data_IF_105630472835
#
_entry.id   IF_105630472835
#
_cell.length_a   1.000
_cell.length_b   1.000
_cell.length_c   1.000
_cell.angle_alpha   90.00
_cell.angle_beta   90.00
_cell.angle_gamma   90.00
#
_symmetry.space_group_name_H-M   'P 1'
#
loop_
_entity.id
_entity.type
_entity.pdbx_description
1 polymer ?
#
# COMPACT_ATOMS: atom_id res chain seq x y z
N UNK A 1 12.65 -13.96 22.06
CA UNK A 1 13.42 -14.60 21.25
C UNK A 1 11.63 -15.53 20.31
N UNK A 2 11.32 -14.44 19.33
CA UNK A 2 9.60 -14.69 19.01
C UNK A 2 9.98 -16.04 18.06
N UNK A 3 9.09 -17.36 17.87
CA UNK A 3 9.23 -18.30 17.47
C UNK A 3 9.46 -18.08 15.65
N UNK A 4 10.38 -19.34 15.23
CA UNK A 4 10.45 -19.23 13.91
C UNK A 4 9.95 -19.03 13.14
N UNK A 5 8.47 -19.59 13.41
CA UNK A 5 7.66 -19.04 12.33
C UNK A 5 7.10 -17.75 12.79
N UNK A 6 6.60 -17.63 13.87
CA UNK A 6 6.09 -16.13 14.11
C UNK A 6 6.91 -15.24 13.35
N UNK A 7 8.22 -15.39 13.21
CA UNK A 7 9.04 -14.19 13.18
C UNK A 7 9.22 -14.46 10.91
N UNK A 8 9.03 -15.32 11.17
CA UNK A 8 8.88 -15.96 9.44
C UNK A 8 7.41 -14.87 8.77
N UNK A 9 6.46 -15.56 9.78
CA UNK A 9 5.33 -14.97 9.05
C UNK A 9 5.23 -13.03 9.44
N UNK A 10 5.79 -12.66 10.52
CA UNK A 10 6.09 -11.44 10.48
C UNK A 10 6.96 -10.64 9.26
N UNK A 11 8.11 -11.43 8.64
CA UNK A 11 8.78 -10.63 7.73
C UNK A 11 7.72 -10.84 6.43
N UNK A 12 7.02 -11.98 6.42
CA UNK A 12 6.22 -11.83 5.04
C UNK A 12 5.15 -10.93 5.13
N UNK A 13 4.51 -10.11 6.29
CA UNK A 13 3.91 -9.67 6.38
C UNK A 13 4.29 -7.73 5.97
N UNK A 14 5.46 -7.51 6.31
CA UNK A 14 6.32 -6.68 6.24
C UNK A 14 6.34 -6.47 4.53
N UNK A 15 7.06 -7.75 3.91
CA UNK A 15 6.87 -7.98 3.05
C UNK A 15 5.91 -7.71 1.64
N UNK A 16 4.63 -8.02 2.08
CA UNK A 16 3.59 -7.81 1.33
C UNK A 16 3.04 -6.43 0.74
N UNK A 17 4.15 -5.18 1.39
CA UNK A 17 3.79 -3.96 0.69
C UNK A 17 4.62 -3.81 -0.01
N UNK A 18 5.66 -4.66 -0.46
CA UNK A 18 6.45 -4.68 -1.93
C UNK A 18 5.82 -4.77 -2.82
N UNK A 19 5.03 -5.69 -2.76
CA UNK A 19 3.78 -6.33 -3.91
C UNK A 19 2.72 -5.38 -4.22
N UNK A 20 2.02 -4.41 -3.26
CA UNK A 20 1.13 -4.01 -3.35
C UNK A 20 1.50 -2.86 -4.30
N UNK A 21 1.70 -2.87 -5.85
CA UNK A 21 1.38 -1.93 -6.83
C UNK A 21 0.37 -2.11 -7.51
N UNK A 22 0.00 -3.30 -7.74
CA UNK A 22 -0.71 -3.85 -8.83
C UNK A 22 -2.49 -3.23 -9.10
N UNK A 23 -3.19 -2.49 -7.96
CA UNK A 23 -3.89 -1.87 -7.73
C UNK A 23 -4.14 -0.77 -8.38
N UNK A 24 -2.65 -0.12 -8.61
CA UNK A 24 -2.63 0.84 -9.53
C UNK A 24 -3.42 0.84 -11.00
N UNK A 25 -2.85 -0.64 -11.46
CA UNK A 25 -3.26 -0.83 -12.96
C UNK A 25 -4.50 -0.81 -12.62
N UNK A 26 -5.53 -1.22 -11.46
CA UNK A 26 -6.66 -1.79 -11.63
C UNK A 26 -7.59 0.23 -11.74
N UNK A 27 -6.87 0.73 -11.28
CA UNK A 27 -6.88 2.28 -11.14
C UNK A 27 -7.50 2.85 -12.46
N UNK A 28 -6.70 2.96 -13.49
CA UNK A 28 -6.25 2.99 -14.62
C UNK A 28 -7.05 2.15 -15.75
N UNK A 29 -7.82 1.40 -15.00
CA UNK A 29 -8.75 0.45 -16.00
C UNK A 29 -9.60 0.92 -17.28
N UNK A 30 -9.91 2.54 -16.88
CA UNK A 30 -10.60 3.15 -18.25
C UNK A 30 -9.59 3.69 -19.43
N UNK A 31 -8.71 3.35 -19.20
CA UNK A 31 -7.74 3.98 -20.02
C UNK A 31 -7.07 2.77 -20.63
N UNK A 32 -6.90 1.08 -20.32
CA UNK A 32 -6.43 0.25 -20.80
C UNK A 32 -7.33 -0.50 -22.11
N UNK A 33 -6.40 -0.36 -23.26
CA UNK A 33 -6.87 -1.32 -24.32
C UNK A 33 -7.47 -2.46 -23.88
N UNK A 34 -8.50 -2.60 -23.99
CA UNK A 34 -9.36 -3.89 -23.94
C UNK A 34 -9.15 -4.44 -22.41
N UNK A 35 -9.70 -3.92 -21.42
CA UNK A 35 -10.07 -4.07 -19.99
C UNK A 35 -9.83 -5.03 -19.24
N UNK A 36 -10.46 -5.74 -20.20
CA UNK A 36 -11.53 -7.30 -19.31
C UNK A 36 -10.23 -8.32 -20.10
N UNK A 37 -9.34 -8.08 -20.39
CA UNK A 37 -8.22 -8.59 -21.04
C UNK A 37 -6.79 -8.46 -20.51
N UNK A 38 -6.47 -7.46 -20.80
CA UNK A 38 -5.46 -6.62 -20.56
C UNK A 38 -5.17 -6.55 -19.04
N UNK A 39 -6.30 -6.04 -18.12
CA UNK A 39 -6.05 -5.79 -16.42
C UNK A 39 -5.58 -7.34 -16.05
N UNK A 40 -6.31 -8.13 -16.19
CA UNK A 40 -5.37 -9.36 -15.33
C UNK A 40 -4.20 -9.96 -15.76
N UNK A 41 -3.92 -9.84 -17.13
CA UNK A 41 -2.54 -10.41 -17.49
C UNK A 41 -1.70 -8.90 -16.99
N UNK A 42 -2.02 -7.72 -16.91
CA UNK A 42 -1.01 -7.24 -16.71
C UNK A 42 -0.70 -7.03 -15.11
N UNK A 43 -1.62 -7.34 -14.51
CA UNK A 43 -1.46 -8.19 -13.05
C UNK A 43 -0.48 -9.23 -13.18
N UNK A 44 -0.66 -10.56 -13.70
CA UNK A 44 -0.27 -11.46 -13.55
C UNK A 44 1.39 -11.40 -14.16
N UNK A 45 1.24 -10.19 -15.02
CA UNK A 45 2.44 -10.33 -15.58
C UNK A 45 3.95 -9.28 -14.71
N UNK A 46 3.11 -8.30 -14.06
CA UNK A 46 4.02 -7.23 -13.22
C UNK A 46 4.27 -8.31 -12.01
N UNK A 47 3.34 -9.28 -11.49
CA UNK A 47 3.72 -9.62 -10.34
C UNK A 47 4.66 -11.13 -10.64
N UNK A 48 4.67 -11.80 -11.33
CA UNK A 48 5.77 -12.73 -11.82
C UNK A 48 6.80 -12.44 -11.94
N UNK A 49 7.34 -10.62 -12.52
CA UNK A 49 8.56 -10.39 -12.81
C UNK A 49 8.58 -9.55 -11.69
N UNK A 50 7.98 -8.98 -10.65
CA UNK A 50 8.07 -8.74 -9.43
C UNK A 50 8.88 -9.58 -7.95
N UNK A 51 8.11 -10.66 -8.34
CA UNK A 51 8.42 -12.19 -7.34
C UNK A 51 10.00 -12.49 -8.24
N UNK A 52 10.72 -12.65 -9.16
CA UNK A 52 11.25 -12.93 -9.99
C UNK A 52 12.37 -12.13 -9.87
N UNK A 53 12.20 -10.71 -9.90
CA UNK A 53 13.36 -9.72 -9.37
C UNK A 53 13.88 -9.54 -7.80
N UNK A 54 12.76 -9.72 -6.81
CA UNK A 54 12.66 -9.47 -5.72
C UNK A 54 13.10 -11.04 -5.41
N UNK A 55 13.64 -12.00 -6.03
CA UNK A 55 14.42 -13.22 -5.77
C UNK A 55 15.55 -12.97 -5.95
N UNK A 56 15.92 -12.75 -6.85
CA UNK A 56 17.63 -12.41 -7.68
C UNK A 56 18.32 -11.23 -6.89
N UNK A 57 17.46 -10.40 -6.01
CA UNK A 57 17.47 -8.88 -5.29
C UNK A 57 17.99 -10.44 -4.10
N UNK A 58 17.29 -10.49 -3.64
CA UNK A 58 17.15 -11.34 -2.46
C UNK A 58 18.44 -12.26 -2.14
N UNK A 59 18.76 -13.23 -3.39
CA UNK A 59 20.31 -13.79 -3.16
C UNK A 59 21.46 -13.23 -3.23
N UNK A 60 21.11 -12.22 -4.48
CA UNK A 60 22.59 -11.16 -4.14
C UNK A 60 22.92 -10.38 -3.09
N UNK A 61 22.06 -9.93 -2.06
CA UNK A 61 22.24 -9.08 -0.82
C UNK A 61 22.52 -10.80 -0.56
N UNK A 62 22.27 -11.33 -0.23
CA UNK A 62 22.79 -12.91 0.62
C UNK A 62 23.88 -13.31 0.74
N UNK A 63 24.26 -13.29 -0.54
CA UNK A 63 25.15 -13.85 -0.63
C UNK A 63 26.32 -12.55 -0.34
N UNK A 64 26.40 -10.97 -0.79
CA UNK A 64 27.13 -10.03 -0.57
C UNK A 64 27.56 -9.09 1.02
N UNK A 65 26.37 -9.92 1.84
CA UNK A 65 26.57 -9.12 3.30
C UNK A 65 26.11 -10.33 3.84
N UNK A 66 27.11 -10.23 5.07
CA UNK A 66 26.39 -11.10 6.17
C UNK A 66 25.35 -10.14 7.24
N UNK A 67 24.56 -10.93 7.97
CA UNK A 67 23.47 -11.01 8.74
C UNK A 67 23.89 -9.51 9.50
N UNK A 68 24.96 -9.09 9.71
CA UNK A 68 24.84 -8.52 11.09
C UNK A 68 25.19 -6.98 9.90
N UNK A 69 25.78 -7.06 8.72
CA UNK A 69 26.14 -5.82 7.71
C UNK A 69 24.34 -5.19 7.26
N UNK A 70 23.68 -6.65 6.83
CA UNK A 70 22.41 -6.03 6.41
C UNK A 70 21.22 -5.55 7.82
N UNK A 71 21.39 -5.91 8.73
CA UNK A 71 20.81 -5.32 10.10
C UNK A 71 21.40 -3.74 10.28
N UNK A 72 22.61 -3.80 9.86
CA UNK A 72 23.24 -2.41 10.26
C UNK A 72 23.06 -1.13 8.53
N UNK A 73 22.86 -1.80 7.95
CA UNK A 73 22.45 -1.10 6.21
C UNK A 73 20.80 -0.89 6.35
N UNK A 74 20.32 -1.49 7.09
CA UNK A 74 18.51 -1.65 6.93
C UNK A 74 18.46 -1.00 5.83
N UNK A 75 17.55 0.21 5.12
CA UNK A 75 17.07 0.68 4.08
C UNK A 75 17.78 0.80 3.39
N UNK A 76 19.14 0.65 2.91
CA UNK A 76 20.16 1.07 2.09
C UNK A 76 20.71 -0.51 1.94
N UNK A 77 20.26 -1.87 2.52
CA UNK A 77 21.47 -2.76 2.29
C UNK A 77 21.67 -3.23 1.10
N UNK A 78 20.43 -2.95 0.03
CA UNK A 78 20.40 -3.32 -1.40
C UNK A 78 21.63 -2.55 -2.38
N UNK A 79 21.60 -1.64 -1.93
CA UNK A 79 23.11 -0.46 -2.44
C UNK A 79 23.86 -1.05 -1.97
N UNK A 80 24.04 -1.22 -0.06
CA UNK A 80 25.14 -1.73 0.35
C UNK A 80 25.95 -2.98 -0.15
N UNK A 81 25.01 -3.79 -0.84
CA UNK A 81 25.31 -5.11 -1.43
C UNK A 81 26.09 -5.03 -2.64
N UNK A 82 25.91 -3.73 -3.53
CA UNK A 82 26.78 -3.57 -4.89
C UNK A 82 28.23 -3.17 -4.40
N UNK A 83 28.00 -2.84 -3.12
CA UNK A 83 29.43 -2.57 -3.02
C UNK A 83 30.88 -3.29 -2.78
N UNK A 84 30.65 -4.60 -2.22
CA UNK A 84 31.71 -5.59 -2.17
C UNK A 84 32.19 -5.99 -3.63
N UNK A 85 31.64 -5.96 -4.65
CA UNK A 85 31.59 -6.39 -6.06
C UNK A 85 32.04 -5.05 -6.80
N UNK A 86 31.39 -3.66 -6.86
CA UNK A 86 31.36 -3.02 -7.76
C UNK A 86 31.98 -1.29 -7.39
N UNK A 87 32.00 -1.70 -5.82
CA UNK A 87 33.12 -0.53 -5.29
C UNK A 87 31.98 0.72 -4.75
N UNK A 88 32.91 1.93 -4.60
CA UNK A 88 31.86 2.78 -4.17
C UNK A 88 30.52 3.52 -5.14
N UNK A 89 31.33 2.93 -6.68
CA UNK A 89 30.66 3.53 -7.58
C UNK A 89 29.62 2.36 -7.73
N UNK A 90 29.41 1.50 -7.60
CA UNK A 90 28.44 0.33 -7.54
C UNK A 90 27.25 0.61 -6.57
N UNK A 91 28.15 1.45 -5.42
CA UNK A 91 27.12 2.03 -4.55
C UNK A 91 26.01 2.94 -4.60
N UNK A 92 26.76 3.91 -5.09
CA UNK A 92 26.57 5.39 -5.59
C UNK A 92 25.39 5.06 -6.94
N UNK A 93 25.95 4.38 -7.79
CA UNK A 93 24.99 4.11 -8.84
C UNK A 93 23.51 3.82 -8.38
N UNK A 94 23.50 2.46 -7.43
CA UNK A 94 22.50 1.72 -6.70
C UNK A 94 21.61 2.89 -6.55
N UNK A 95 21.99 3.69 -5.55
CA UNK A 95 21.82 4.49 -4.58
C UNK A 95 20.70 5.68 -5.83
N UNK A 96 21.86 6.13 -6.84
CA UNK A 96 20.91 6.97 -8.42
C UNK A 96 19.55 6.23 -8.50
N UNK A 97 19.86 4.98 -8.75
CA UNK A 97 18.46 4.30 -9.54
C UNK A 97 17.52 4.26 -8.30
N UNK A 98 17.81 4.31 -7.23
CA UNK A 98 16.74 3.80 -5.97
C UNK A 98 16.11 5.35 -5.96
N UNK A 99 16.40 6.25 -5.47
CA UNK A 99 15.81 7.67 -5.94
C UNK A 99 15.15 7.76 -6.97
N UNK A 100 15.51 7.38 -8.33
CA UNK A 100 14.70 8.24 -9.59
C UNK A 100 13.65 7.11 -9.37
N UNK A 101 13.64 6.07 -9.20
CA UNK A 101 12.58 4.67 -8.76
C UNK A 101 11.61 5.30 -8.04
N UNK A 102 12.10 5.67 -6.63
CA UNK A 102 11.19 6.36 -5.49
C UNK A 102 10.59 7.81 -6.08
N UNK A 103 11.04 8.27 -6.79
CA UNK A 103 10.43 9.65 -7.15
C UNK A 103 9.70 9.22 -8.25
N UNK A 104 9.39 8.42 -8.90
CA UNK A 104 8.37 7.93 -9.75
C UNK A 104 7.56 6.90 -9.43
N UNK A 105 7.59 6.23 -8.53
CA UNK A 105 6.44 5.54 -8.09
C UNK A 105 5.89 6.70 -6.55
N UNK A 106 6.57 7.14 -6.09
CA UNK A 106 5.81 8.40 -5.54
C UNK A 106 4.33 9.66 -6.27
N UNK A 107 5.25 9.61 -7.49
CA UNK A 107 4.38 10.53 -8.96
C UNK A 107 3.32 10.09 -8.71
N UNK A 108 3.40 8.51 -9.59
CA UNK A 108 2.10 7.32 -9.84
C UNK A 108 1.24 7.41 -8.83
N UNK A 109 1.26 7.00 -7.75
CA UNK A 109 0.68 7.13 -6.39
C UNK A 109 0.03 8.29 -5.70
N UNK A 110 0.65 9.52 -6.01
CA UNK A 110 0.04 10.54 -5.81
C UNK A 110 -1.25 10.86 -7.34
N UNK A 111 -0.64 10.52 -8.74
CA UNK A 111 -1.71 11.06 -9.10
C UNK A 111 -2.94 9.50 -9.37
N UNK A 112 -2.67 8.51 -9.24
CA UNK A 112 -3.43 7.65 -9.18
C UNK A 112 -4.65 7.81 -8.01
N UNK A 113 -3.83 8.24 -6.27
CA UNK A 113 -5.21 8.64 -5.57
C UNK A 113 -6.08 9.84 -5.57
N UNK A 114 -5.12 10.64 -6.22
CA UNK A 114 -5.57 12.16 -6.39
C UNK A 114 -7.13 11.50 -7.49
N UNK A 115 -6.92 11.15 -8.45
CA UNK A 115 -7.87 10.46 -9.37
C UNK A 115 -9.05 9.79 -8.49
N UNK A 116 -8.49 8.78 -7.95
CA UNK A 116 -9.83 8.13 -7.44
C UNK A 116 -10.33 9.13 -6.25
N UNK A 117 -9.84 9.79 -5.19
CA UNK A 117 -10.28 10.75 -4.90
C UNK A 117 -11.52 11.77 -5.16
N UNK A 118 -10.88 12.59 -6.36
CA UNK A 118 -11.87 13.51 -7.32
C UNK A 118 -13.51 12.77 -7.81
N UNK A 119 -12.96 11.40 -8.38
CA UNK A 119 -13.91 10.46 -8.31
C UNK A 119 -15.21 10.34 -7.47
N UNK A 120 -14.81 10.02 -6.38
CA UNK A 120 -15.44 9.90 -4.93
C UNK A 120 -16.40 10.85 -4.80
N UNK A 121 -15.54 12.51 -4.86
CA UNK A 121 -15.80 13.66 -4.57
C UNK A 121 -17.26 13.64 -5.43
N UNK A 122 -17.00 13.77 -6.80
CA UNK A 122 -17.91 13.72 -8.22
C UNK A 122 -18.88 13.16 -7.89
N UNK A 123 -18.89 11.74 -7.50
CA UNK A 123 -20.13 11.15 -7.28
C UNK A 123 -20.62 11.55 -5.50
N UNK A 124 -20.39 12.78 -4.84
CA UNK A 124 -20.53 12.98 -3.60
C UNK A 124 -20.72 11.94 -2.38
N UNK A 125 -19.62 11.35 -2.10
CA UNK A 125 -18.93 10.04 -1.55
C UNK A 125 -17.93 10.59 -0.79
N UNK A 126 -17.50 11.70 -0.94
CA UNK A 126 -16.26 12.66 -0.19
C UNK A 126 -16.60 13.91 0.25
N UNK A 127 -16.78 14.29 1.24
CA UNK A 127 -16.72 15.59 1.53
C UNK A 127 -15.62 16.12 0.92
N UNK A 128 -15.94 17.66 -0.43
CA UNK A 128 -14.71 18.36 -0.36
C UNK A 128 -14.89 20.20 -0.46
N UNK A 129 -13.82 20.52 0.49
CA UNK A 129 -14.05 22.10 0.29
C UNK A 129 -12.96 22.22 -0.74
N UNK A 130 -13.29 23.55 -1.09
CA UNK A 130 -12.48 24.35 -2.08
C UNK A 130 -11.13 24.95 -1.48
N UNK A 131 -11.64 25.28 -0.32
CA UNK A 131 -10.89 25.87 0.55
C UNK A 131 -9.87 27.71 -0.26
N UNK A 132 -10.93 27.80 -0.75
CA UNK A 132 -10.53 29.70 -2.09
C UNK A 132 -9.25 28.99 -2.78
N UNK A 133 -9.00 27.70 -3.18
CA UNK A 133 -8.25 27.38 -4.16
C UNK A 133 -8.59 26.97 -5.56
N UNK A 134 -8.16 27.51 -6.78
CA UNK A 134 -8.30 27.99 -8.02
C UNK A 134 -8.19 26.47 -9.05
N UNK A 135 -8.92 25.79 -9.64
CA UNK A 135 -8.28 24.22 -9.97
C UNK A 135 -9.59 23.63 -10.18
N UNK A 136 -9.93 22.50 -10.85
CA UNK A 136 -10.82 21.31 -10.78
C UNK A 136 -10.47 20.77 -9.13
N UNK A 137 -11.45 19.41 -8.91
CA UNK A 137 -11.22 18.83 -7.28
C UNK A 137 -9.86 17.51 -7.68
N UNK A 138 -9.44 17.22 -8.75
CA UNK A 138 -8.12 16.35 -8.84
C UNK A 138 -7.17 17.66 -8.32
N UNK A 139 -6.61 18.79 -8.52
CA UNK A 139 -5.56 19.71 -7.72
C UNK A 139 -5.90 19.75 -6.32
N UNK A 140 -7.02 20.09 -5.98
CA UNK A 140 -7.24 20.08 -4.74
C UNK A 140 -7.14 18.58 -4.58
N UNK A 141 -7.54 17.53 -4.56
CA UNK A 141 -6.87 16.28 -4.38
C UNK A 141 -5.77 15.93 -3.56
N UNK A 142 -4.79 16.67 -5.07
CA UNK A 142 -3.65 16.42 -4.85
C UNK A 142 -3.22 16.96 -3.88
N UNK A 143 -2.95 18.21 -3.89
CA UNK A 143 -2.49 19.19 -3.20
C UNK A 143 -3.04 18.53 -1.43
N UNK A 144 -4.24 18.24 -1.24
CA UNK A 144 -4.32 17.31 -0.21
C UNK A 144 -3.88 16.17 0.48
N UNK A 145 -3.51 15.25 -0.55
CA UNK A 145 -2.80 14.35 -0.42
C UNK A 145 -1.14 14.32 -0.40
N UNK A 146 -0.67 15.45 -1.08
CA UNK A 146 1.00 15.66 -0.84
C UNK A 146 0.61 16.44 0.83
N UNK A 147 0.00 17.09 1.06
CA UNK A 147 0.35 17.85 2.72
C UNK A 147 0.39 16.86 3.09
N UNK A 148 -0.79 16.22 3.21
CA UNK A 148 -0.84 14.89 4.75
C UNK A 148 0.21 14.51 4.44
N UNK A 149 0.58 13.77 3.27
CA UNK A 149 2.12 13.10 3.05
C UNK A 149 3.09 13.61 4.01
N UNK A 150 3.48 14.73 3.37
CA UNK A 150 4.39 15.36 4.09
C UNK A 150 4.47 15.68 5.48
N UNK A 151 3.64 16.12 5.72
CA UNK A 151 3.02 15.63 7.62
C UNK A 151 3.60 14.75 7.96
N UNK A 152 2.91 13.51 7.09
CA UNK A 152 3.41 12.35 8.02
C UNK A 152 4.78 11.92 8.05
N UNK A 153 5.46 12.61 6.75
CA UNK A 153 6.83 12.02 6.76
C UNK A 153 7.78 12.95 7.62
N UNK A 154 7.16 14.14 8.22
CA UNK A 154 7.61 14.76 8.90
C UNK A 154 8.38 14.00 10.29
N UNK A 155 6.34 13.40 11.20
CA UNK A 155 6.38 13.13 12.34
C UNK A 155 6.20 12.26 12.47
N UNK A 156 6.73 11.05 11.44
CA UNK A 156 6.76 9.63 11.35
C UNK A 156 8.03 9.12 11.15
N UNK A 157 8.55 7.98 11.24
CA UNK A 157 9.12 7.35 10.94
C UNK A 157 9.16 5.84 9.64
N UNK A 158 9.29 5.85 8.87
CA UNK A 158 9.38 4.75 7.51
C UNK A 158 8.44 3.70 7.76
N UNK A 159 9.16 3.01 8.64
CA UNK A 159 8.54 2.05 9.66
C UNK A 159 7.04 1.86 9.99
N UNK A 160 6.65 3.21 11.01
CA UNK A 160 5.51 3.49 11.09
C UNK A 160 4.23 3.50 9.99
N UNK A 161 5.08 4.41 8.86
CA UNK A 161 4.17 4.81 7.63
C UNK A 161 4.07 3.46 7.18
N UNK A 162 5.13 2.78 6.85
CA UNK A 162 5.07 1.40 6.17
C UNK A 162 3.45 0.72 6.61
N UNK A 163 3.68 0.29 8.27
CA UNK A 163 3.09 -0.23 8.94
C UNK A 163 1.77 -0.19 9.21
N UNK A 164 1.18 1.18 9.57
CA UNK A 164 -0.13 2.13 9.08
C UNK A 164 -0.54 1.76 7.62
N UNK A 165 0.34 2.11 6.62
CA UNK A 165 -0.22 1.47 5.29
C UNK A 165 -1.00 -0.24 5.25
N UNK A 166 0.06 -0.97 5.62
CA UNK A 166 -0.47 -2.28 5.80
C UNK A 166 -1.28 -2.76 6.26
N UNK A 167 -1.79 -2.05 7.48
CA UNK A 167 -2.91 -2.31 8.24
C UNK A 167 -4.25 -1.63 7.21
N UNK A 168 -4.24 -0.63 7.12
CA UNK A 168 -4.97 0.13 5.74
C UNK A 168 -5.16 -0.55 5.00
N UNK A 169 -4.47 -1.20 4.18
CA UNK A 169 -4.12 -2.15 3.18
C UNK A 169 -5.42 -3.31 3.20
N UNK A 170 -4.85 -4.19 4.45
CA UNK A 170 -5.48 -5.05 4.75
C UNK A 170 -6.89 -5.37 4.89
N UNK A 171 -6.82 -4.09 5.88
CA UNK A 171 -8.57 -3.74 6.35
C UNK A 171 -9.71 -3.89 5.13
N UNK A 172 -8.47 -2.51 3.94
CA UNK A 172 -9.40 -2.39 2.85
C UNK A 172 -9.75 -3.69 1.76
N UNK A 173 -8.95 -4.75 1.66
CA UNK A 173 -8.90 -5.70 0.94
C UNK A 173 -9.79 -6.92 1.59
N UNK A 174 -9.59 -7.04 2.89
CA UNK A 174 -10.91 -7.70 3.91
C UNK A 174 -12.20 -6.87 3.17
N UNK A 175 -12.52 -5.66 3.58
CA UNK A 175 -13.71 -5.07 3.55
C UNK A 175 -14.19 -4.87 2.11
N UNK A 176 -13.43 -5.06 0.88
CA UNK A 176 -13.97 -5.25 -0.73
C UNK A 176 -14.29 -6.52 -1.14
N UNK A 177 -13.24 -7.60 -0.90
CA UNK A 177 -14.04 -8.97 -0.95
C UNK A 177 -15.12 -9.08 0.00
N UNK A 178 -15.11 -8.65 1.01
CA UNK A 178 -16.66 -9.30 1.63
C UNK A 178 -17.46 -8.20 1.34
N UNK A 179 -17.21 -7.01 0.71
CA UNK A 179 -18.27 -6.49 -0.01
C UNK A 179 -18.66 -6.85 -1.25
N UNK A 180 -17.77 -7.56 -2.09
CA UNK A 180 -17.94 -8.04 -3.01
C UNK A 180 -19.03 -9.70 -3.03
N UNK A 181 -18.14 -10.40 -2.01
CA UNK A 181 -19.02 -11.72 -1.93
C UNK A 181 -20.31 -11.28 -1.15
N UNK A 182 -21.16 -10.63 -0.37
CA UNK A 182 -22.26 -10.60 0.19
C UNK A 182 -22.83 -9.96 -0.44
N UNK A 183 -22.36 -8.79 -1.61
CA UNK A 183 -23.31 -8.01 -1.85
C UNK A 183 -23.25 -7.89 -3.63
N UNK A 184 -22.21 -8.18 -4.58
CA UNK A 184 -21.76 -8.20 -5.61
C UNK A 184 -21.70 -9.85 -6.52
N UNK A 185 -21.12 -10.26 -6.05
CA UNK A 185 -20.80 -11.43 -6.25
C UNK A 185 -21.63 -12.19 -7.00
N UNK A 186 -22.77 -12.38 -6.91
CA UNK A 186 -24.26 -12.54 -8.06
C UNK A 186 -24.08 -12.01 -9.39
N UNK A 187 -23.89 -10.37 -9.54
CA UNK A 187 -23.50 -9.81 -10.65
C UNK A 187 -22.37 -9.73 -11.07
N UNK A 188 -21.53 -10.03 -10.95
CA UNK A 188 -19.83 -10.28 -11.16
C UNK A 188 -19.14 -11.18 -11.62
N UNK A 189 -20.42 -12.11 -11.53
CA UNK A 189 -20.18 -13.47 -11.45
C UNK A 189 -18.79 -13.76 -10.59
N UNK A 190 -18.33 -13.45 -9.41
CA UNK A 190 -17.07 -13.89 -8.36
C UNK A 190 -17.12 -14.81 -7.95
N UNK A 191 -15.98 -15.52 -8.07
CA UNK A 191 -15.88 -17.36 -7.18
C UNK A 191 -15.36 -16.94 -5.95
N UNK A 192 -16.52 -17.65 -5.06
CA UNK A 192 -16.79 -17.83 -3.70
C UNK A 192 -15.43 -18.01 -2.97
N UNK A 193 -14.93 -19.50 -3.80
CA UNK A 193 -14.06 -19.85 -3.24
C UNK A 193 -12.67 -18.78 -2.82
N UNK A 194 -12.00 -18.31 -4.05
CA UNK A 194 -11.29 -17.53 -4.19
C UNK A 194 -11.27 -15.94 -3.10
N UNK A 195 -12.71 -15.84 -3.17
CA UNK A 195 -12.94 -14.07 -2.32
C UNK A 195 -12.45 -14.57 -0.45
N UNK A 196 -12.68 -16.40 -0.65
CA UNK A 196 -12.63 -16.47 1.09
C UNK A 196 -11.51 -16.47 1.61
N UNK A 197 -10.46 -17.39 0.07
CA UNK A 197 -9.49 -17.53 0.22
C UNK A 197 -8.57 -16.38 0.81
N UNK A 198 -8.73 -15.51 0.17
CA UNK A 198 -8.19 -14.22 0.01
C UNK A 198 -8.59 -13.55 1.55
N UNK A 199 -9.31 -13.26 1.49
CA UNK A 199 -10.27 -12.97 3.41
C UNK A 199 -9.37 -13.45 4.09
N UNK A 200 -9.27 -15.09 4.47
CA UNK A 200 -8.63 -15.60 5.30
C UNK A 200 -7.04 -15.09 5.31
N UNK A 201 -6.58 -15.34 4.15
CA UNK A 201 -5.08 -15.25 4.24
C UNK A 201 -5.13 -13.66 4.67
N UNK A 202 -5.53 -12.62 4.15
CA UNK A 202 -5.54 -11.36 4.49
C UNK A 202 -5.69 -11.15 6.64
N UNK A 203 -6.79 -11.71 6.82
CA UNK A 203 -6.64 -11.68 8.27
C UNK A 203 -5.96 -12.67 9.31
N UNK A 204 -5.09 -13.49 8.27
CA UNK A 204 -4.26 -14.28 9.09
C UNK A 204 -3.02 -13.64 9.01
N UNK A 205 -2.48 -12.44 7.56
CA UNK A 205 -1.60 -11.93 7.79
C UNK A 205 -1.38 -10.43 8.45
N UNK A 206 -2.90 -10.07 8.58
CA UNK A 206 -2.93 -8.87 9.67
C UNK A 206 -2.97 -9.58 10.94
N UNK A 207 -3.62 -10.33 11.44
CA UNK A 207 -3.22 -10.72 12.54
C UNK A 207 -1.96 -11.07 13.40
N UNK A 208 -1.43 -12.15 12.57
CA UNK A 208 0.33 -12.02 12.78
C UNK A 208 1.11 -10.74 12.99
N UNK A 209 0.54 -9.82 12.20
CA UNK A 209 1.88 -8.21 12.20
C UNK A 209 0.82 -7.89 13.09
N UNK A 210 -0.19 -7.96 13.46
CA UNK A 210 -0.58 -6.86 14.68
C UNK A 210 0.04 -7.64 16.12
N UNK A 211 0.15 -8.74 16.49
CA UNK A 211 0.97 -9.76 17.38
C UNK A 211 1.94 -9.16 17.38
N UNK A 212 3.21 -9.06 15.99
CA UNK A 212 4.04 -8.78 16.29
C UNK A 212 4.60 -6.89 16.23
N UNK A 213 3.65 -6.32 15.40
CA UNK A 213 3.76 -5.14 16.10
C UNK A 213 3.24 -4.47 17.49
N UNK A 214 2.09 -5.53 17.90
CA UNK A 214 1.91 -4.91 19.84
C UNK A 214 3.71 -5.72 20.79
N UNK A 215 4.25 -6.46 20.41
CA UNK A 215 5.32 -6.83 21.15
C UNK A 215 6.40 -5.91 20.56
N UNK A 216 6.31 -4.96 19.55
CA UNK A 216 7.53 -3.96 18.94
C UNK A 216 7.26 -2.52 19.12
N UNK A 217 6.26 -1.88 18.64
CA UNK A 217 5.65 -0.51 18.68
C UNK A 217 3.89 -0.82 18.78
N UNK A 218 3.98 -0.72 19.92
CA UNK A 218 1.89 -0.55 20.51
C UNK A 218 1.40 1.03 19.72
N UNK A 219 2.05 2.01 19.64
CA UNK A 219 1.98 3.26 19.40
C UNK A 219 1.54 2.90 17.61
N UNK A 220 1.57 2.26 16.96
CA UNK A 220 1.10 2.34 15.60
C UNK A 220 -0.30 1.12 15.28
N UNK A 221 -0.69 0.39 16.34
CA UNK A 221 -1.44 0.10 16.76
C UNK A 221 -2.68 0.90 16.82
N UNK A 222 -2.40 1.68 18.23
CA UNK A 222 -3.36 2.72 18.95
C UNK A 222 -3.99 3.69 16.95
N UNK A 223 -2.53 4.62 16.98
CA UNK A 223 -2.66 5.08 15.60
C UNK A 223 -3.72 4.61 14.89
N UNK A 224 -3.36 3.51 14.28
CA UNK A 224 -4.16 2.74 13.61
C UNK A 224 -6.09 2.32 13.48
N UNK A 225 -6.24 2.21 14.84
CA UNK A 225 -7.39 2.22 15.29
C UNK A 225 -8.20 3.35 15.85
N UNK A 226 -7.52 4.60 15.84
CA UNK A 226 -7.89 5.72 16.03
C UNK A 226 -8.47 6.16 14.75
N UNK A 227 -7.39 6.11 13.21
CA UNK A 227 -7.36 6.99 12.13
C UNK A 227 -8.38 5.76 11.44
N UNK A 228 -8.63 4.61 11.75
CA UNK A 228 -10.27 3.80 11.55
C UNK A 228 -11.15 4.52 11.71
N UNK A 229 -11.14 4.13 13.55
CA UNK A 229 -12.37 5.10 14.59
C UNK A 229 -13.18 6.57 13.77
N UNK A 230 -11.72 7.34 13.42
CA UNK A 230 -12.36 8.44 12.77
C UNK A 230 -12.76 8.38 11.07
N UNK A 231 -12.03 7.65 10.27
CA UNK A 231 -12.45 7.55 9.01
C UNK A 231 -13.75 7.11 9.18
N UNK A 232 -14.63 5.85 9.96
CA UNK A 232 -15.67 5.24 9.87
C UNK A 232 -16.71 6.51 10.54
N UNK A 233 -16.63 7.18 11.72
CA UNK A 233 -17.31 7.85 12.20
C UNK A 233 -17.87 9.24 11.18
N UNK A 234 -16.59 9.67 10.46
CA UNK A 234 -16.51 10.65 9.60
C UNK A 234 -17.60 10.35 8.50
N UNK A 235 -17.11 9.15 8.18
CA UNK A 235 -18.17 8.62 7.14
C UNK A 235 -19.62 8.58 7.21
N UNK A 236 -20.00 7.92 8.48
CA UNK A 236 -21.46 7.96 8.80
C UNK A 236 -22.17 9.60 9.38
N UNK A 237 -21.36 9.97 9.78
CA UNK A 237 -21.77 11.69 10.06
C UNK A 237 -22.33 12.30 8.73
N UNK A 238 -21.06 12.01 7.60
CA UNK A 238 -20.97 12.83 6.13
C UNK A 238 -22.48 12.07 5.76
N UNK A 239 -22.04 11.13 5.19
CA UNK A 239 -23.39 10.07 4.76
C UNK A 239 -24.85 10.45 5.50
N UNK A 240 -24.96 10.48 6.33
CA UNK A 240 -26.30 10.42 7.50
C UNK A 240 -26.91 11.73 7.00
N UNK A 241 -26.13 13.00 6.73
CA UNK A 241 -26.12 14.31 6.68
C UNK A 241 -26.79 14.73 5.24
N UNK A 242 -25.85 13.91 4.68
CA UNK A 242 -26.01 13.84 2.95
C UNK A 242 -27.56 12.89 2.59
N UNK A 243 -27.81 12.03 3.43
CA UNK A 243 -29.39 11.19 2.94
C UNK A 243 -30.70 12.01 3.36
N UNK A 244 -30.00 13.29 4.23
CA UNK A 244 -31.07 14.21 4.75
C UNK A 244 -31.21 15.41 4.12
N UNK A 245 -30.48 15.54 3.29
CA UNK A 245 -30.53 16.76 2.00
C UNK A 245 -31.32 16.28 0.90
N UNK A 246 -31.64 14.82 0.58
CA UNK A 246 -31.87 14.34 -0.66
C UNK A 246 -33.85 13.94 -0.19
N UNK A 247 -34.26 13.93 0.60
CA UNK A 247 -35.24 13.29 1.30
C UNK A 247 -36.11 14.69 1.97
#
# INVERSE_FOLDING_TARGET
>A
MISSITGFIAAIALAILAYKGFTTISNSGSEIVDPHRNVGRAIIISITICVIIYFLVAIAVANNLSISEIISAKDYALAQASKPIFGNYGLWFTVGLAIIATISGVIASVFAVSRILAMLTEMKLVPHSYFGMPGDIQKHTLVYTVVIAIFFTIFFDLSRIASLGAIFYLIMDITIHWGVFRHLRKEIKANAIILLTAIILDVVILTVFLIVKAEQDFIVIYAALLAILFIVVGEKIFLKNFRNEIE
#
